data_IF_114984566163
#
_entry.id   IF_114984566163
#
_cell.length_a   1.000
_cell.length_b   1.000
_cell.length_c   1.000
_cell.angle_alpha   90.00
_cell.angle_beta   90.00
_cell.angle_gamma   90.00
#
_symmetry.space_group_name_H-M   'P 1'
#
loop_
_entity.id
_entity.type
_entity.pdbx_description
1 polymer ?
#
# COMPACT_ATOMS: atom_id res chain seq x y z
N UNK A 1 16.17 17.01 75.98
CA UNK A 1 16.59 15.33 75.31
C UNK A 1 16.06 15.05 73.93
N UNK A 2 16.74 15.17 72.96
CA UNK A 2 16.18 15.59 71.66
C UNK A 2 16.90 14.10 70.97
N UNK A 3 15.16 13.91 70.12
CA UNK A 3 15.53 12.61 69.30
C UNK A 3 15.36 12.98 68.13
N UNK A 4 16.51 13.16 67.05
CA UNK A 4 16.58 13.41 65.35
C UNK A 4 15.62 11.97 65.23
N UNK A 5 14.73 12.14 64.44
CA UNK A 5 14.29 11.33 63.39
C UNK A 5 14.95 11.35 61.82
N UNK A 6 15.27 10.90 61.24
CA UNK A 6 16.44 10.80 59.89
C UNK A 6 15.48 10.65 59.23
N UNK A 7 14.53 11.21 58.20
CA UNK A 7 14.25 10.30 57.35
C UNK A 7 15.01 10.43 55.96
N UNK A 8 14.35 9.15 55.96
CA UNK A 8 15.44 8.58 54.75
C UNK A 8 14.17 9.16 53.21
N UNK A 9 14.79 9.31 52.46
CA UNK A 9 13.68 9.76 51.81
C UNK A 9 14.49 8.93 50.35
N UNK A 10 14.25 8.32 50.10
CA UNK A 10 14.26 6.81 48.92
C UNK A 10 13.49 7.19 47.93
N UNK A 11 14.79 8.01 47.29
CA UNK A 11 14.04 8.66 45.25
C UNK A 11 14.28 7.69 44.33
N UNK A 12 13.30 6.93 44.14
CA UNK A 12 12.83 5.85 42.70
C UNK A 12 13.04 6.22 41.91
N UNK A 13 14.12 6.06 41.29
CA UNK A 13 14.35 6.18 39.60
C UNK A 13 13.65 5.10 38.77
N UNK A 14 12.52 5.87 38.83
CA UNK A 14 11.72 5.27 37.64
C UNK A 14 12.28 5.73 36.29
N UNK A 15 13.30 4.84 35.83
CA UNK A 15 13.85 4.88 34.37
C UNK A 15 13.11 3.98 33.34
N UNK A 16 11.82 5.36 32.70
CA UNK A 16 11.10 4.49 32.06
C UNK A 16 12.08 4.82 30.53
N UNK A 17 12.01 3.57 30.02
CA UNK A 17 12.79 3.02 28.91
C UNK A 17 11.93 3.18 28.11
N UNK A 18 11.81 4.27 27.29
CA UNK A 18 10.93 4.99 25.74
C UNK A 18 11.80 4.05 25.47
N UNK A 19 10.83 3.33 24.68
CA UNK A 19 10.87 2.10 23.42
C UNK A 19 10.80 3.44 22.25
N UNK A 20 11.51 3.58 21.52
CA UNK A 20 11.14 4.19 20.01
C UNK A 20 10.34 2.99 19.44
N UNK A 21 9.03 3.57 19.56
CA UNK A 21 8.00 3.37 18.40
C UNK A 21 8.55 3.05 17.19
N UNK A 22 9.14 2.24 16.24
CA UNK A 22 9.49 1.82 14.86
C UNK A 22 8.25 2.28 14.16
N UNK A 23 8.05 3.50 13.72
CA UNK A 23 6.80 3.87 12.98
C UNK A 23 7.04 2.98 11.43
N UNK A 24 6.23 1.74 11.36
CA UNK A 24 6.50 1.44 10.04
C UNK A 24 6.15 1.82 8.93
N UNK A 25 7.17 2.17 8.25
CA UNK A 25 7.33 2.83 6.95
C UNK A 25 6.39 2.32 6.29
N UNK A 26 5.40 2.74 5.48
CA UNK A 26 4.22 2.52 4.31
C UNK A 26 4.63 3.48 3.43
N UNK A 27 4.51 2.06 2.36
CA UNK A 27 4.59 2.94 0.87
C UNK A 27 3.51 2.98 0.16
N UNK A 28 2.68 3.88 -0.84
CA UNK A 28 1.99 3.93 -1.68
C UNK A 28 1.90 2.85 -2.80
N UNK A 29 1.84 1.86 -3.53
CA UNK A 29 1.69 1.17 -4.44
C UNK A 29 1.27 1.60 -5.91
N UNK A 30 0.82 1.81 -7.17
CA UNK A 30 0.10 2.43 -7.51
C UNK A 30 0.20 1.66 -9.03
N UNK A 31 -1.40 0.90 -9.39
CA UNK A 31 -1.14 0.04 -10.42
C UNK A 31 -2.32 0.81 -11.52
N UNK A 32 -2.10 0.87 -12.78
CA UNK A 32 -2.76 1.61 -13.77
C UNK A 32 -2.99 0.52 -14.85
N UNK A 33 -4.40 0.94 -15.11
CA UNK A 33 -5.11 0.03 -16.32
C UNK A 33 -5.34 0.94 -17.16
N UNK A 34 -5.00 0.35 -18.24
CA UNK A 34 -5.57 1.30 -19.46
C UNK A 34 -6.67 1.02 -20.71
N UNK A 35 -7.16 2.06 -20.63
CA UNK A 35 -8.88 1.49 -21.26
C UNK A 35 -8.45 2.37 -23.26
N UNK A 36 -9.12 1.69 -24.03
CA UNK A 36 -9.17 2.40 -25.13
C UNK A 36 -10.25 3.54 -24.78
N UNK A 37 -10.01 4.46 -25.49
CA UNK A 37 -10.89 5.80 -25.36
C UNK A 37 -12.34 5.24 -26.10
N UNK A 38 -13.07 5.96 -25.34
CA UNK A 38 -14.46 6.11 -25.72
C UNK A 38 -14.70 3.93 -25.59
N UNK A 39 -14.38 3.48 -25.11
CA UNK A 39 -14.76 2.42 -24.56
C UNK A 39 -14.65 2.14 -23.10
N UNK A 40 -15.39 1.31 -22.82
CA UNK A 40 -15.79 0.33 -21.31
C UNK A 40 -15.32 -0.86 -20.95
N UNK A 41 -14.32 -1.88 -22.05
CA UNK A 41 -14.06 -2.97 -21.71
C UNK A 41 -12.50 -3.40 -21.54
N UNK A 42 -12.74 -3.87 -20.77
CA UNK A 42 -11.25 -4.24 -19.99
C UNK A 42 -10.30 -5.07 -20.86
N UNK A 43 -9.65 -5.01 -21.69
CA UNK A 43 -8.70 -5.95 -21.99
C UNK A 43 -7.48 -6.10 -21.65
N UNK A 44 -7.24 -7.10 -20.81
CA UNK A 44 -6.34 -7.38 -20.28
C UNK A 44 -5.17 -7.84 -20.85
N UNK A 45 -4.77 -8.36 -22.14
CA UNK A 45 -3.63 -7.98 -22.64
C UNK A 45 -3.01 -6.69 -24.07
N UNK A 46 -4.06 -6.25 -23.71
CA UNK A 46 -3.47 -4.77 -24.17
C UNK A 46 -2.68 -3.85 -23.27
N UNK A 47 -1.83 -2.94 -24.10
CA UNK A 47 -1.05 -1.91 -23.65
C UNK A 47 -0.42 -1.90 -22.44
N UNK A 48 0.11 -3.25 -21.59
CA UNK A 48 1.01 -3.85 -20.69
C UNK A 48 -0.14 -3.88 -19.42
N UNK A 49 -1.38 -3.58 -19.45
CA UNK A 49 -2.57 -4.43 -18.25
C UNK A 49 -2.17 -6.03 -17.96
N UNK A 50 -1.29 -6.76 -19.01
CA UNK A 50 -1.44 -8.23 -18.42
C UNK A 50 0.06 -8.14 -17.28
N UNK A 51 0.42 -7.39 -17.93
CA UNK A 51 2.09 -7.56 -16.91
C UNK A 51 1.43 -6.55 -15.30
N UNK A 52 0.28 -5.42 -15.34
CA UNK A 52 0.26 -4.91 -14.75
C UNK A 52 -0.54 -5.58 -13.47
N UNK A 53 -1.61 -6.13 -14.20
CA UNK A 53 -2.49 -7.38 -13.51
C UNK A 53 -1.77 -8.10 -12.83
N UNK A 54 -0.66 -9.26 -13.11
CA UNK A 54 0.21 -9.71 -12.39
C UNK A 54 1.21 -9.38 -11.23
N UNK A 55 1.16 -8.00 -11.57
CA UNK A 55 2.03 -7.26 -10.23
C UNK A 55 0.76 -6.83 -9.35
N UNK A 56 -0.08 -6.72 -9.83
CA UNK A 56 -1.10 -6.33 -8.30
C UNK A 56 -1.54 -7.87 -7.88
N UNK A 57 -1.78 -8.93 -8.47
CA UNK A 57 -1.98 -9.85 -8.12
C UNK A 57 -1.51 -10.86 -7.15
N UNK A 58 0.33 -10.36 -7.34
CA UNK A 58 1.17 -11.10 -6.66
C UNK A 58 0.92 -9.76 -5.57
N UNK A 59 1.21 -8.76 -5.28
CA UNK A 59 0.78 -7.82 -3.87
C UNK A 59 -0.47 -8.19 -3.34
N UNK A 60 -1.55 -8.28 -4.04
CA UNK A 60 -2.50 -9.05 -3.17
C UNK A 60 -2.57 -10.15 -2.80
N UNK A 61 -1.83 -11.26 -3.02
CA UNK A 61 -1.26 -12.69 -2.81
C UNK A 61 -0.34 -12.37 -1.19
N UNK A 62 0.63 -11.48 -1.65
CA UNK A 62 1.24 -11.27 -0.50
C UNK A 62 0.95 -10.86 0.77
N UNK A 63 -0.41 -9.61 0.85
CA UNK A 63 -1.07 -8.80 1.53
C UNK A 63 -2.17 -9.49 2.40
N UNK A 64 -2.77 -11.05 1.37
CA UNK A 64 -4.02 -11.19 1.51
C UNK A 64 -4.70 -11.38 2.49
N UNK A 65 -4.09 -11.63 3.68
CA UNK A 65 -4.92 -11.76 4.85
C UNK A 65 -5.17 -10.36 5.60
N UNK A 66 -4.28 -9.68 5.27
CA UNK A 66 -4.23 -7.96 6.13
C UNK A 66 -5.97 -7.61 4.87
N UNK A 67 -5.69 -8.03 3.67
CA UNK A 67 -6.78 -6.87 2.70
C UNK A 67 -8.36 -7.42 3.22
N UNK A 68 -8.44 -8.98 3.27
CA UNK A 68 -9.59 -9.75 3.72
C UNK A 68 -9.99 -9.36 5.13
N UNK A 69 -9.07 -8.69 6.09
CA UNK A 69 -9.38 -8.53 7.50
C UNK A 69 -9.86 -6.94 7.47
N UNK A 70 -10.17 -6.36 6.14
CA UNK A 70 -10.56 -4.75 6.04
C UNK A 70 -9.11 -4.02 6.26
N UNK A 71 -7.81 -4.50 6.84
CA UNK A 71 -7.05 -3.37 7.68
C UNK A 71 -6.20 -2.90 5.94
N UNK A 72 -6.24 -3.28 5.07
CA UNK A 72 -5.58 -3.15 3.29
C UNK A 72 -6.86 -2.95 2.54
N UNK A 73 -7.31 -2.11 2.82
CA UNK A 73 -8.55 -1.90 1.45
C UNK A 73 -7.82 -1.28 0.27
N UNK A 74 -7.79 -1.68 -1.14
CA UNK A 74 -7.75 -1.37 -2.12
C UNK A 74 -8.60 0.03 -2.84
N UNK A 75 -7.75 0.63 -3.19
CA UNK A 75 -8.17 2.43 -3.52
C UNK A 75 -8.76 2.13 -5.11
N UNK A 76 -9.57 1.90 -5.41
CA UNK A 76 -9.98 1.92 -6.66
C UNK A 76 -10.29 3.28 -7.56
N UNK A 77 -9.54 3.77 -8.31
CA UNK A 77 -10.42 5.29 -9.60
C UNK A 77 -10.16 4.74 -10.39
N UNK A 78 -11.63 5.15 -10.70
CA UNK A 78 -12.15 4.96 -12.74
C UNK A 78 -11.71 6.50 -12.80
N UNK A 79 -11.38 6.58 -14.12
CA UNK A 79 -11.06 7.77 -15.22
C UNK A 79 -12.15 7.61 -16.60
N UNK A 80 -12.31 8.46 -17.08
CA UNK A 80 -12.91 8.79 -18.24
C UNK A 80 -13.07 10.45 -18.58
N UNK A 81 -12.64 10.74 -19.66
CA UNK A 81 -12.88 11.93 -20.21
C UNK A 81 -12.98 12.46 -22.08
N UNK A 82 -13.28 10.84 -22.38
CA UNK A 82 -12.99 10.98 -23.83
C UNK A 82 -14.53 10.96 -24.58
N UNK A 83 -15.55 10.74 -23.79
CA UNK A 83 -17.27 10.91 -24.20
C UNK A 83 -17.37 12.55 -24.15
N UNK A 84 -18.91 12.76 -24.73
CA UNK A 84 -19.01 13.92 -24.89
C UNK A 84 -19.82 14.66 -23.52
N UNK A 85 -19.87 13.83 -22.70
CA UNK A 85 -20.63 14.67 -21.33
C UNK A 85 -19.80 14.03 -20.09
N UNK A 86 -20.00 14.97 -19.05
CA UNK A 86 -19.35 14.38 -17.77
C UNK A 86 -19.87 13.58 -17.00
N UNK A 87 -21.60 13.43 -17.04
CA UNK A 87 -22.33 12.33 -17.04
C UNK A 87 -22.24 10.97 -17.51
N UNK A 88 -22.26 11.31 -18.49
CA UNK A 88 -21.48 9.93 -20.15
C UNK A 88 -19.69 9.27 -19.24
N UNK A 89 -19.03 10.62 -19.13
CA UNK A 89 -17.57 10.26 -18.79
C UNK A 89 -17.46 9.56 -17.15
N UNK A 90 -18.33 10.00 -16.12
CA UNK A 90 -18.47 9.82 -14.45
C UNK A 90 -18.95 7.98 -14.89
N UNK A 91 -20.10 7.82 -15.80
CA UNK A 91 -21.30 6.10 -16.07
C UNK A 91 -19.85 5.86 -16.38
N UNK A 92 -18.65 5.83 -17.40
CA UNK A 92 -17.81 5.15 -17.85
C UNK A 92 -17.25 4.77 -16.86
N UNK A 93 -16.41 5.52 -16.25
CA UNK A 93 -15.14 5.36 -15.49
C UNK A 93 -16.39 4.77 -14.07
N UNK A 94 -17.04 4.24 -13.83
CA UNK A 94 -17.46 3.54 -12.99
C UNK A 94 -18.06 2.16 -13.46
N UNK A 95 -18.06 2.12 -14.86
CA UNK A 95 -18.22 0.90 -15.32
C UNK A 95 -16.39 0.07 -15.96
N UNK A 96 -15.42 0.99 -15.65
CA UNK A 96 -14.27 0.39 -15.74
C UNK A 96 -13.89 0.60 -14.98
N UNK A 97 -13.70 0.97 -13.67
CA UNK A 97 -13.50 0.38 -12.09
C UNK A 97 -14.02 -0.67 -11.80
N UNK A 98 -15.31 -0.95 -11.89
CA UNK A 98 -15.93 -2.67 -11.84
C UNK A 98 -15.46 -3.40 -12.51
N UNK A 99 -15.39 -3.40 -13.71
CA UNK A 99 -14.49 -4.55 -14.57
C UNK A 99 -12.95 -4.83 -14.23
N UNK A 100 -12.54 -3.83 -13.70
CA UNK A 100 -10.75 -4.47 -12.99
C UNK A 100 -11.38 -4.72 -11.77
N UNK A 101 -12.16 -4.60 -10.53
CA UNK A 101 -12.63 -5.01 -9.50
C UNK A 101 -13.00 -6.62 -9.50
N UNK A 102 -13.77 -6.67 -10.97
CA UNK A 102 -14.48 -8.19 -11.04
C UNK A 102 -13.49 -8.99 -11.09
N UNK A 103 -12.09 -8.64 -12.46
CA UNK A 103 -11.50 -9.45 -12.50
C UNK A 103 -10.47 -9.76 -11.26
N UNK A 104 -10.19 -8.45 -10.29
CA UNK A 104 -9.42 -8.93 -8.86
C UNK A 104 -9.93 -9.89 -7.38
N UNK A 105 -11.69 -9.89 -7.86
CA UNK A 105 -12.60 -10.65 -6.92
C UNK A 105 -12.32 -12.54 -7.73
N UNK A 106 -12.27 -12.18 -8.71
CA UNK A 106 -12.26 -13.72 -9.58
C UNK A 106 -10.69 -14.53 -9.66
N UNK A 107 -9.71 -13.55 -9.44
CA UNK A 107 -8.60 -13.94 -9.74
C UNK A 107 -7.71 -14.15 -8.77
N UNK A 108 -8.31 -13.33 -7.44
CA UNK A 108 -7.65 -13.25 -6.19
C UNK A 108 -8.35 -13.44 -5.38
N UNK A 109 -9.72 -13.62 -5.31
CA UNK A 109 -10.77 -14.45 -4.28
C UNK A 109 -10.83 -13.29 -3.02
N UNK A 110 -10.84 -12.35 -3.61
CA UNK A 110 -10.88 -10.86 -2.47
C UNK A 110 -12.51 -10.71 -2.75
N UNK A 111 -12.69 -9.74 -1.44
CA UNK A 111 -14.43 -9.29 -1.69
C UNK A 111 -14.85 -8.41 -2.46
N UNK A 112 -15.95 -7.30 -2.52
CA UNK A 112 -16.44 -6.20 -3.36
C UNK A 112 -16.34 -5.24 -1.54
N UNK A 113 -16.41 -5.74 -0.65
CA UNK A 113 -16.08 -5.04 0.77
C UNK A 113 -14.48 -4.54 0.97
N UNK A 114 -13.91 -4.80 0.41
CA UNK A 114 -12.33 -4.73 0.14
C UNK A 114 -11.64 -3.61 -0.73
N UNK A 115 -13.00 -3.39 -1.62
CA UNK A 115 -12.43 -2.03 -2.14
C UNK A 115 -13.09 -0.57 -1.56
N UNK A 116 -12.37 0.36 -2.01
CA UNK A 116 -13.01 1.58 -1.76
C UNK A 116 -13.29 2.32 -3.41
N UNK A 117 -13.60 2.40 -4.01
CA UNK A 117 -13.90 2.85 -5.55
C UNK A 117 -14.20 4.34 -5.44
N UNK A 118 -13.63 5.23 -6.34
CA UNK A 118 -14.00 6.80 -6.97
C UNK A 118 -14.22 6.71 -7.92
N UNK A 119 -15.37 7.64 -9.23
CA UNK A 119 -15.11 7.50 -10.63
C UNK A 119 -14.73 9.33 -10.86
N UNK A 120 -14.63 9.70 -12.10
CA UNK A 120 -14.01 10.80 -12.15
C UNK A 120 -13.86 10.96 -13.87
N UNK A 121 -14.31 12.49 -14.19
CA UNK A 121 -14.80 12.62 -15.33
C UNK A 121 -13.51 13.19 -15.94
N UNK A 122 -12.56 13.17 -15.69
CA UNK A 122 -11.08 13.73 -15.91
C UNK A 122 -9.92 12.73 -16.11
N UNK A 123 -8.78 13.44 -16.59
CA UNK A 123 -7.57 12.61 -16.55
C UNK A 123 -7.48 12.03 -17.74
N UNK A 124 -8.03 11.23 -18.65
CA UNK A 124 -7.78 10.64 -19.30
C UNK A 124 -9.04 8.97 -19.22
N UNK A 125 -7.94 8.02 -20.02
CA UNK A 125 -9.37 6.71 -19.85
C UNK A 125 -8.30 5.36 -19.57
N UNK A 126 -8.61 5.67 -18.02
CA UNK A 126 -7.72 4.43 -17.29
C UNK A 126 -8.31 4.09 -16.17
N UNK A 127 -7.95 3.32 -14.66
CA UNK A 127 -8.37 2.63 -14.20
C UNK A 127 -6.95 2.76 -13.00
N UNK A 128 -7.03 3.22 -11.59
CA UNK A 128 -5.92 3.25 -10.90
C UNK A 128 -5.87 2.02 -9.86
N UNK A 129 -5.35 1.41 -8.98
CA UNK A 129 -5.82 0.72 -7.68
C UNK A 129 -4.34 0.84 -6.95
N UNK A 130 -4.84 1.33 -5.89
CA UNK A 130 -3.41 1.73 -5.19
C UNK A 130 -3.67 0.88 -3.69
N UNK A 131 -2.65 0.53 -3.07
CA UNK A 131 -2.39 -0.14 -1.89
C UNK A 131 -1.12 0.71 -0.78
N UNK A 132 -1.49 0.86 0.36
CA UNK A 132 -0.86 1.75 1.08
C UNK A 132 -0.09 0.36 1.60
N UNK A 133 0.97 -0.39 1.40
CA UNK A 133 1.69 -1.49 2.22
C UNK A 133 2.81 -1.23 3.09
N UNK A 134 2.93 -2.14 3.84
CA UNK A 134 3.65 -1.51 4.94
C UNK A 134 5.01 -2.15 4.39
N UNK A 135 5.98 -1.38 4.16
CA UNK A 135 7.99 -1.57 3.75
C UNK A 135 7.93 -2.80 4.38
N UNK A 136 7.95 -4.18 3.99
CA UNK A 136 9.06 -5.10 4.38
C UNK A 136 10.22 -4.04 4.45
N UNK A 137 11.41 -4.11 5.72
CA UNK A 137 12.08 -4.20 5.72
C UNK A 137 13.12 -5.13 5.34
N UNK A 138 13.30 -5.42 3.81
CA UNK A 138 14.20 -6.83 3.39
C UNK A 138 15.38 -6.55 4.75
N UNK A 139 15.23 -7.20 5.67
CA UNK A 139 16.28 -7.41 6.39
C UNK A 139 17.91 -7.60 5.99
N UNK A 140 18.29 -6.79 5.73
CA UNK A 140 20.00 -6.68 5.45
C UNK A 140 20.43 -7.71 5.80
N UNK A 141 20.47 -9.17 5.37
CA UNK A 141 20.86 -9.97 6.15
C UNK A 141 22.15 -9.43 7.43
N UNK A 142 22.56 -10.11 8.48
CA UNK A 142 23.34 -9.70 9.41
C UNK A 142 24.72 -9.60 8.68
N UNK A 143 25.04 -10.40 7.53
CA UNK A 143 25.87 -11.27 6.60
C UNK A 143 26.49 -9.84 5.65
N UNK A 144 25.27 -8.81 5.51
CA UNK A 144 25.45 -7.72 4.63
C UNK A 144 25.84 -6.92 5.14
N UNK A 145 25.19 -6.32 6.42
CA UNK A 145 25.59 -5.37 7.81
C UNK A 145 27.19 -5.63 8.47
N UNK A 146 27.76 -6.60 7.97
CA UNK A 146 29.33 -7.41 8.65
C UNK A 146 29.94 -7.16 7.94
N UNK A 147 29.29 -7.57 6.09
CA UNK A 147 30.44 -7.11 5.39
C UNK A 147 30.86 -5.34 4.86
N UNK A 148 29.15 -4.63 5.48
CA UNK A 148 29.86 -2.94 5.12
C UNK A 148 30.71 -3.10 6.36
N UNK A 149 30.62 -3.27 7.56
CA UNK A 149 31.68 -2.69 8.71
C UNK A 149 32.90 -3.38 8.68
N UNK A 150 33.36 -4.57 8.11
CA UNK A 150 34.66 -4.74 7.72
C UNK A 150 35.22 -4.38 6.57
N UNK A 151 34.35 -3.52 5.70
CA UNK A 151 35.17 -2.38 4.48
C UNK A 151 35.11 -1.49 4.76
N UNK A 152 34.46 -0.71 5.52
CA UNK A 152 34.86 -0.17 6.00
C UNK A 152 36.12 0.51 7.08
N UNK A 153 36.22 -0.62 8.06
CA UNK A 153 37.30 -0.99 8.81
C UNK A 153 38.63 -0.40 8.00
N UNK A 154 38.50 -1.63 6.85
CA UNK A 154 39.75 -1.99 5.76
C UNK A 154 40.25 -0.24 5.07
N UNK A 155 38.86 0.59 5.38
CA UNK A 155 39.43 1.50 4.57
C UNK A 155 40.05 2.63 5.42
N UNK A 156 40.18 2.31 7.05
CA UNK A 156 40.31 3.42 8.03
C UNK A 156 42.46 3.07 8.61
N UNK A 157 42.44 1.83 7.71
CA UNK A 157 44.18 2.04 8.27
C UNK A 157 44.89 2.19 7.07
#
# INVERSE_FOLDING_TARGET
MSKRILFFILFSWLASAAFPAFAQQKTDTVYTFRFVPQKDMFYVPWNGNDTELARLLECIENNKTTILDGKLPLLVDGYCNSLGSEAENLATAKIRANRVKSELIIRAEIKEENFITRNHATEGDFVTVRLTVPVKETAVTDAEAEARRKAEAERLE
#
